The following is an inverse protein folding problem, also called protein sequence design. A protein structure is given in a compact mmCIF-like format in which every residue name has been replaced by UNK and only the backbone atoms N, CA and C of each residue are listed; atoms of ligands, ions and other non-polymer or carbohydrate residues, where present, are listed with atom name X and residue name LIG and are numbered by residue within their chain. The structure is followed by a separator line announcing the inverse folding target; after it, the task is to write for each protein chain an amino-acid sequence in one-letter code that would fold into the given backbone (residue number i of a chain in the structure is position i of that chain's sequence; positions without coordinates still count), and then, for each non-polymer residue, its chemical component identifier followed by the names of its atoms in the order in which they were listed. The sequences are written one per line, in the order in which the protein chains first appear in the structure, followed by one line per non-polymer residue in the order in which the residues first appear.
data_IF_289086606525
#
_entry.id   IF_289086606525
#
_cell.length_a   1.000
_cell.length_b   1.000
_cell.length_c   1.000
_cell.angle_alpha   90.00
_cell.angle_beta   90.00
_cell.angle_gamma   90.00
#
_symmetry.space_group_name_H-M   'P 1'
#
loop_
_entity.id
_entity.type
_entity.pdbx_description
1 polymer ?
2 polymer ?
3 non-polymer ?
4 water ?
#
loop_
_entity_poly.entity_id
_entity_poly.type
_entity_poly.pdbx_seq_one_letter_code
_entity_poly.pdbx_strand_id
2 'polyribonucleotide' 'GG' ?
#
# COMPACT_ATOMS: atom_id res chain seq x y z
N UNK A 1 -3.28 -13.60 18.10
CA UNK A 1 -4.60 -14.19 17.92
C UNK A 1 -4.64 -15.06 16.66
N UNK A 2 -4.92 -14.44 15.52
CA UNK A 2 -4.94 -15.14 14.24
C UNK A 2 -3.55 -15.11 13.61
N UNK A 3 -2.51 -15.08 14.45
CA UNK A 3 -1.13 -15.03 13.97
C UNK A 3 -0.82 -16.25 13.12
N UNK A 4 -0.29 -16.02 11.91
CA UNK A 4 -0.06 -17.14 11.00
C UNK A 4 0.99 -16.76 9.96
N UNK A 5 1.88 -17.70 9.65
CA UNK A 5 2.85 -17.47 8.60
C UNK A 5 2.23 -17.47 7.20
N UNK A 6 0.92 -17.72 7.09
CA UNK A 6 0.20 -17.63 5.83
C UNK A 6 -0.48 -16.29 5.61
N UNK A 7 -0.54 -15.44 6.64
CA UNK A 7 -1.20 -14.15 6.54
C UNK A 7 -0.44 -13.23 5.59
N UNK A 8 -1.15 -12.26 5.02
CA UNK A 8 -0.61 -11.38 3.99
C UNK A 8 -0.55 -9.96 4.50
N UNK A 9 0.59 -9.30 4.26
CA UNK A 9 0.78 -7.90 4.63
C UNK A 9 0.53 -7.05 3.39
N UNK A 10 -0.48 -6.21 3.47
CA UNK A 10 -0.83 -5.24 2.43
C UNK A 10 -0.33 -3.87 2.85
N UNK A 11 0.26 -3.13 1.92
CA UNK A 11 0.80 -1.82 2.23
C UNK A 11 0.58 -0.87 1.06
N UNK A 12 0.28 0.38 1.39
CA UNK A 12 0.21 1.45 0.39
C UNK A 12 0.91 2.67 0.96
N UNK A 13 1.71 3.31 0.11
CA UNK A 13 2.40 4.55 0.47
C UNK A 13 1.90 5.67 -0.42
N UNK A 14 1.92 6.88 0.12
CA UNK A 14 1.85 8.09 -0.70
C UNK A 14 3.19 8.80 -0.60
N UNK A 15 3.59 9.43 -1.70
CA UNK A 15 4.91 10.02 -1.83
C UNK A 15 4.80 11.42 -2.43
N UNK A 16 5.90 12.17 -2.34
CA UNK A 16 5.96 13.46 -3.02
C UNK A 16 6.26 13.33 -4.51
N UNK A 17 6.46 12.12 -5.03
CA UNK A 17 6.69 11.92 -6.44
C UNK A 17 7.08 10.49 -6.71
N UNK A 18 7.46 10.22 -7.95
CA UNK A 18 7.68 8.86 -8.43
C UNK A 18 9.12 8.39 -8.29
N UNK A 19 10.04 9.23 -7.80
CA UNK A 19 11.47 8.90 -7.81
C UNK A 19 11.98 8.70 -6.39
N UNK A 20 12.30 7.47 -5.98
CA UNK A 20 12.74 7.26 -4.58
C UNK A 20 13.98 8.05 -4.20
N UNK A 21 14.84 8.37 -5.15
CA UNK A 21 16.07 9.09 -4.84
C UNK A 21 15.84 10.57 -4.60
N UNK A 22 14.73 11.12 -5.09
CA UNK A 22 14.39 12.52 -5.00
C UNK A 22 13.25 12.80 -4.03
N UNK A 23 12.32 11.88 -3.93
CA UNK A 23 11.05 12.11 -3.26
C UNK A 23 11.00 11.38 -1.93
N UNK A 24 9.92 11.62 -1.20
CA UNK A 24 9.82 11.17 0.17
C UNK A 24 8.45 10.52 0.39
N UNK A 25 8.39 9.68 1.42
CA UNK A 25 7.13 9.07 1.83
C UNK A 25 6.38 10.05 2.71
N UNK A 26 5.12 10.31 2.38
CA UNK A 26 4.28 11.20 3.18
C UNK A 26 3.10 10.48 3.83
N UNK A 27 2.78 9.26 3.42
CA UNK A 27 1.77 8.50 4.12
C UNK A 27 2.07 7.02 3.98
N UNK A 28 1.69 6.26 5.01
CA UNK A 28 1.81 4.80 4.99
C UNK A 28 0.58 4.22 5.68
N UNK A 29 0.07 3.11 5.15
CA UNK A 29 -0.97 2.35 5.80
C UNK A 29 -0.71 0.88 5.52
N UNK A 30 -1.05 0.04 6.51
CA UNK A 30 -0.91 -1.41 6.38
C UNK A 30 -2.22 -2.08 6.77
N UNK A 31 -2.48 -3.23 6.16
CA UNK A 31 -3.58 -4.11 6.54
C UNK A 31 -3.06 -5.53 6.49
N UNK A 32 -3.51 -6.37 7.43
CA UNK A 32 -3.20 -7.79 7.41
C UNK A 32 -4.48 -8.55 7.07
N UNK A 33 -4.40 -9.40 6.04
CA UNK A 33 -5.46 -10.37 5.76
C UNK A 33 -4.98 -11.77 6.07
N UNK A 34 -5.92 -12.68 6.25
CA UNK A 34 -5.55 -14.08 6.22
C UNK A 34 -5.29 -14.50 4.77
N UNK A 35 -4.93 -15.76 4.59
CA UNK A 35 -4.59 -16.27 3.28
C UNK A 35 -5.79 -16.30 2.34
N UNK A 36 -7.01 -16.22 2.88
CA UNK A 36 -8.22 -16.19 2.09
C UNK A 36 -8.73 -14.77 1.86
N UNK A 37 -7.94 -13.77 2.23
CA UNK A 37 -8.19 -12.33 2.00
C UNK A 37 -9.17 -11.71 2.98
N UNK A 38 -9.56 -12.41 4.04
CA UNK A 38 -10.37 -11.78 5.08
C UNK A 38 -9.50 -10.80 5.85
N UNK A 39 -10.00 -9.58 6.02
CA UNK A 39 -9.23 -8.55 6.74
C UNK A 39 -9.25 -8.88 8.23
N UNK A 40 -8.07 -9.10 8.80
CA UNK A 40 -7.93 -9.42 10.21
C UNK A 40 -7.73 -8.18 11.07
N UNK A 41 -7.00 -7.20 10.55
CA UNK A 41 -6.57 -6.06 11.36
C UNK A 41 -6.05 -4.99 10.43
N UNK A 42 -6.34 -3.74 10.75
CA UNK A 42 -5.76 -2.62 10.04
C UNK A 42 -4.67 -2.02 10.92
N UNK A 43 -3.57 -1.64 10.28
CA UNK A 43 -2.42 -1.13 10.98
C UNK A 43 -2.44 0.38 11.10
N UNK A 44 -1.33 0.94 11.58
CA UNK A 44 -1.22 2.39 11.72
C UNK A 44 -1.39 3.09 10.37
N UNK A 45 -2.16 4.17 10.37
CA UNK A 45 -2.33 5.02 9.20
C UNK A 45 -1.61 6.32 9.54
N UNK A 46 -0.45 6.51 8.92
CA UNK A 46 0.52 7.50 9.41
C UNK A 46 0.82 8.51 8.31
N UNK A 47 0.46 9.77 8.55
CA UNK A 47 0.99 10.86 7.76
C UNK A 47 2.37 11.22 8.32
N UNK A 48 3.38 11.20 7.46
CA UNK A 48 4.77 11.37 7.88
C UNK A 48 5.18 12.79 7.59
N UNK A 49 5.67 13.48 8.62
CA UNK A 49 6.03 14.88 8.46
C UNK A 49 7.14 15.03 7.44
N UNK A 50 7.01 16.06 6.59
CA UNK A 50 8.08 16.45 5.69
C UNK A 50 8.14 17.97 5.69
N UNK A 51 9.32 18.55 5.58
CA UNK A 51 9.45 20.02 5.53
C UNK A 51 8.99 20.56 4.20
N UNK A 52 8.74 21.87 4.18
CA UNK A 52 8.24 22.49 2.95
C UNK A 52 9.21 22.30 1.79
N UNK A 53 10.52 22.25 2.06
CA UNK A 53 11.46 22.04 0.97
C UNK A 53 11.21 20.72 0.26
N UNK A 54 10.74 19.70 0.99
CA UNK A 54 10.41 18.44 0.34
C UNK A 54 9.04 18.45 -0.29
N UNK A 55 8.05 19.09 0.35
CA UNK A 55 6.75 19.23 -0.27
C UNK A 55 6.85 20.07 -1.53
N UNK A 56 7.84 20.95 -1.61
CA UNK A 56 8.01 21.83 -2.76
C UNK A 56 8.57 21.11 -3.98
N UNK A 57 8.93 19.83 -3.85
CA UNK A 57 9.30 19.05 -5.03
C UNK A 57 8.08 18.47 -5.74
N UNK A 58 6.90 18.58 -5.17
CA UNK A 58 5.73 17.96 -5.77
C UNK A 58 5.31 18.69 -7.03
N UNK A 59 5.01 17.92 -8.07
CA UNK A 59 4.50 18.50 -9.31
C UNK A 59 3.02 18.87 -9.15
N UNK A 60 2.38 19.27 -10.24
CA UNK A 60 0.98 19.67 -10.14
C UNK A 60 0.09 18.50 -9.73
N UNK A 61 0.30 17.33 -10.34
CA UNK A 61 -0.52 16.18 -10.00
C UNK A 61 -0.43 15.87 -8.50
N UNK A 62 0.80 15.80 -7.98
CA UNK A 62 0.97 15.47 -6.57
C UNK A 62 0.41 16.56 -5.68
N UNK A 63 0.72 17.82 -5.99
CA UNK A 63 0.26 18.92 -5.16
C UNK A 63 -1.26 18.94 -5.09
N UNK A 64 -1.93 18.87 -6.23
CA UNK A 64 -3.38 18.96 -6.21
C UNK A 64 -3.99 17.72 -5.57
N UNK A 65 -3.43 16.53 -5.87
CA UNK A 65 -3.99 15.30 -5.30
C UNK A 65 -3.89 15.31 -3.78
N UNK A 66 -2.69 15.55 -3.28
CA UNK A 66 -2.47 15.44 -1.84
C UNK A 66 -3.00 16.65 -1.07
N UNK A 67 -3.17 17.79 -1.73
CA UNK A 67 -3.84 18.90 -1.06
C UNK A 67 -5.34 18.63 -0.94
N UNK A 68 -5.96 18.21 -2.05
CA UNK A 68 -7.41 18.02 -2.05
C UNK A 68 -7.85 16.92 -1.08
N UNK A 69 -7.03 15.90 -0.90
CA UNK A 69 -7.39 14.80 0.00
C UNK A 69 -7.24 15.15 1.46
N UNK A 70 -6.62 16.29 1.76
CA UNK A 70 -6.30 16.66 3.13
C UNK A 70 -4.97 16.11 3.63
N UNK A 71 -4.26 15.32 2.80
CA UNK A 71 -3.02 14.72 3.26
C UNK A 71 -1.95 15.78 3.52
N UNK A 72 -1.86 16.80 2.65
CA UNK A 72 -0.81 17.81 2.86
C UNK A 72 -0.96 18.46 4.23
N UNK A 73 -2.19 18.82 4.60
CA UNK A 73 -2.39 19.43 5.92
C UNK A 73 -1.98 18.47 7.03
N UNK A 74 -2.31 17.18 6.88
CA UNK A 74 -1.92 16.20 7.88
C UNK A 74 -0.41 16.04 7.94
N UNK A 75 0.27 16.13 6.79
CA UNK A 75 1.72 16.03 6.78
C UNK A 75 2.35 17.21 7.51
N UNK A 76 1.85 18.41 7.23
CA UNK A 76 2.41 19.61 7.87
C UNK A 76 2.22 19.57 9.38
N UNK A 77 1.10 19.02 9.84
CA UNK A 77 0.78 18.96 11.26
C UNK A 77 1.38 17.74 11.95
N UNK A 78 1.89 16.78 11.18
CA UNK A 78 2.36 15.53 11.76
C UNK A 78 3.63 15.74 12.57
N UNK A 79 3.76 14.97 13.64
CA UNK A 79 4.97 14.93 14.46
C UNK A 79 5.66 13.57 14.36
N UNK A 80 5.42 12.82 13.29
CA UNK A 80 5.91 11.45 13.14
C UNK A 80 6.90 11.43 11.99
N UNK A 81 8.13 10.97 12.28
CA UNK A 81 9.18 10.80 11.29
C UNK A 81 9.10 9.40 10.67
N UNK A 82 9.92 9.19 9.63
CA UNK A 82 9.98 7.86 9.01
C UNK A 82 10.36 6.78 10.02
N UNK A 83 11.37 7.06 10.86
CA UNK A 83 11.81 6.05 11.82
C UNK A 83 10.69 5.70 12.79
N UNK A 84 9.96 6.70 13.27
CA UNK A 84 8.85 6.44 14.19
C UNK A 84 7.73 5.68 13.50
N UNK A 85 7.47 5.99 12.22
CA UNK A 85 6.45 5.27 11.46
C UNK A 85 6.85 3.81 11.26
N UNK A 86 8.14 3.55 11.02
CA UNK A 86 8.62 2.17 10.94
C UNK A 86 8.37 1.45 12.26
N UNK A 87 8.76 2.10 13.37
CA UNK A 87 8.58 1.49 14.68
C UNK A 87 7.12 1.12 14.92
N UNK A 88 6.21 2.05 14.63
CA UNK A 88 4.79 1.77 14.87
C UNK A 88 4.32 0.63 14.00
N UNK A 89 4.76 0.62 12.74
CA UNK A 89 4.29 -0.38 11.80
C UNK A 89 4.82 -1.76 12.15
N UNK A 90 6.11 -1.88 12.50
CA UNK A 90 6.65 -3.17 12.91
C UNK A 90 5.97 -3.69 14.17
N UNK A 91 5.68 -2.79 15.12
CA UNK A 91 5.04 -3.25 16.35
C UNK A 91 3.66 -3.81 16.07
N UNK A 92 2.97 -3.26 15.08
CA UNK A 92 1.70 -3.82 14.63
C UNK A 92 1.90 -5.16 13.93
N UNK A 93 2.80 -5.20 12.94
CA UNK A 93 2.92 -6.40 12.10
C UNK A 93 3.36 -7.61 12.92
N UNK A 94 4.21 -7.41 13.93
CA UNK A 94 4.71 -8.52 14.72
C UNK A 94 3.60 -9.26 15.47
N UNK A 95 2.44 -8.61 15.66
CA UNK A 95 1.32 -9.26 16.32
C UNK A 95 0.52 -10.17 15.40
N UNK A 96 0.77 -10.14 14.09
CA UNK A 96 -0.12 -10.79 13.12
C UNK A 96 0.59 -11.71 12.14
N UNK A 97 1.83 -11.39 11.76
CA UNK A 97 2.56 -12.14 10.75
C UNK A 97 4.02 -12.24 11.18
N UNK A 98 4.65 -13.41 11.09
CA UNK A 98 6.07 -13.50 11.41
C UNK A 98 6.93 -12.82 10.35
N UNK A 99 8.12 -12.41 10.78
CA UNK A 99 9.06 -11.73 9.90
C UNK A 99 9.47 -12.62 8.73
N UNK A 100 9.56 -12.01 7.55
CA UNK A 100 10.11 -12.67 6.39
C UNK A 100 9.19 -13.65 5.68
N UNK A 101 7.90 -13.70 6.05
CA UNK A 101 7.00 -14.71 5.52
C UNK A 101 6.03 -14.17 4.48
N UNK A 102 5.54 -12.93 4.64
CA UNK A 102 4.54 -12.45 3.68
C UNK A 102 5.20 -11.74 2.52
N UNK A 103 4.81 -12.05 1.28
CA UNK A 103 5.15 -11.16 0.16
C UNK A 103 4.57 -9.78 0.43
N UNK A 104 5.11 -8.80 -0.29
CA UNK A 104 4.51 -7.46 -0.24
C UNK A 104 3.29 -7.43 -1.14
N UNK A 105 2.15 -6.97 -0.61
CA UNK A 105 0.87 -7.07 -1.32
C UNK A 105 0.29 -5.68 -1.62
N UNK A 106 -0.17 -5.50 -2.85
CA UNK A 106 -0.85 -4.27 -3.21
C UNK A 106 -0.96 -4.17 -4.72
N UNK A 107 -1.12 -2.94 -5.22
CA UNK A 107 -1.19 -2.66 -6.65
C UNK A 107 0.10 -1.97 -7.09
N UNK A 108 0.75 -2.54 -8.11
CA UNK A 108 2.06 -2.02 -8.57
C UNK A 108 2.99 -1.82 -7.38
N UNK A 109 2.97 -2.82 -6.51
CA UNK A 109 3.62 -2.77 -5.21
C UNK A 109 5.14 -2.71 -5.30
N UNK A 110 5.72 -3.04 -6.46
CA UNK A 110 7.13 -2.81 -6.66
C UNK A 110 7.53 -1.36 -6.47
N UNK A 111 6.66 -0.42 -6.80
CA UNK A 111 6.98 0.98 -6.61
C UNK A 111 7.10 1.30 -5.12
N UNK A 112 6.12 0.84 -4.31
CA UNK A 112 6.22 1.07 -2.87
C UNK A 112 7.47 0.41 -2.31
N UNK A 113 7.79 -0.79 -2.81
CA UNK A 113 8.97 -1.48 -2.30
C UNK A 113 10.25 -0.69 -2.56
N UNK A 114 10.34 -0.02 -3.71
CA UNK A 114 11.51 0.83 -3.99
C UNK A 114 11.63 1.92 -2.93
N UNK A 115 10.51 2.54 -2.56
CA UNK A 115 10.56 3.56 -1.53
C UNK A 115 10.92 2.95 -0.17
N UNK A 116 10.47 1.72 0.11
CA UNK A 116 10.85 1.07 1.36
C UNK A 116 12.35 0.77 1.39
N UNK A 117 12.90 0.24 0.29
CA UNK A 117 14.34 -0.04 0.26
C UNK A 117 15.14 1.22 0.58
N UNK A 118 14.71 2.35 0.00
CA UNK A 118 15.50 3.57 0.11
C UNK A 118 15.29 4.25 1.45
N UNK A 119 14.05 4.34 1.92
CA UNK A 119 13.71 5.17 3.06
C UNK A 119 13.35 4.41 4.32
N UNK A 120 12.98 3.12 4.20
CA UNK A 120 12.55 2.33 5.35
C UNK A 120 13.06 0.90 5.22
N UNK A 121 14.37 0.71 5.06
CA UNK A 121 14.86 -0.66 4.83
C UNK A 121 14.54 -1.62 5.96
N UNK A 122 14.47 -1.13 7.20
CA UNK A 122 14.10 -2.03 8.31
C UNK A 122 12.70 -2.60 8.12
N UNK A 123 11.79 -1.83 7.53
CA UNK A 123 10.46 -2.35 7.24
C UNK A 123 10.46 -3.22 5.99
N UNK A 124 11.18 -2.82 4.93
CA UNK A 124 11.27 -3.68 3.75
C UNK A 124 11.71 -5.09 4.13
N UNK A 125 12.65 -5.20 5.08
CA UNK A 125 13.21 -6.49 5.48
C UNK A 125 12.17 -7.40 6.12
N UNK A 126 11.04 -6.85 6.57
CA UNK A 126 10.02 -7.68 7.20
C UNK A 126 9.28 -8.56 6.19
N UNK A 127 9.33 -8.21 4.91
CA UNK A 127 8.60 -8.95 3.89
C UNK A 127 9.45 -10.09 3.32
N UNK A 128 8.78 -11.15 2.89
CA UNK A 128 9.40 -12.12 2.00
C UNK A 128 9.79 -11.42 0.70
N UNK A 129 10.75 -12.00 -0.03
CA UNK A 129 11.23 -11.31 -1.23
C UNK A 129 10.19 -11.25 -2.33
N UNK A 130 9.15 -12.06 -2.27
CA UNK A 130 8.18 -12.08 -3.35
C UNK A 130 7.18 -10.92 -3.25
N UNK A 131 6.40 -10.78 -4.31
CA UNK A 131 5.45 -9.68 -4.50
C UNK A 131 4.11 -10.29 -4.88
N UNK A 132 3.05 -9.83 -4.23
CA UNK A 132 1.69 -10.14 -4.66
C UNK A 132 1.11 -8.84 -5.23
N UNK A 133 1.17 -8.72 -6.55
CA UNK A 133 0.78 -7.49 -7.25
C UNK A 133 -0.57 -7.74 -7.90
N UNK A 134 -1.61 -7.13 -7.33
CA UNK A 134 -2.95 -7.28 -7.86
C UNK A 134 -3.04 -6.81 -9.30
N UNK A 135 -2.20 -5.84 -9.68
CA UNK A 135 -2.24 -5.32 -11.04
C UNK A 135 -1.69 -6.30 -12.06
N UNK A 136 -0.91 -7.30 -11.61
CA UNK A 136 -0.57 -8.40 -12.51
C UNK A 136 -1.83 -9.07 -13.02
N UNK A 137 -2.78 -9.31 -12.12
CA UNK A 137 -4.03 -9.98 -12.51
C UNK A 137 -4.90 -9.03 -13.33
N UNK A 138 -4.91 -7.75 -12.98
CA UNK A 138 -5.61 -6.76 -13.79
C UNK A 138 -5.13 -6.81 -15.23
N UNK A 139 -3.81 -6.84 -15.44
CA UNK A 139 -3.26 -6.75 -16.78
C UNK A 139 -3.51 -8.03 -17.57
N UNK A 140 -3.41 -9.18 -16.91
CA UNK A 140 -3.73 -10.44 -17.59
C UNK A 140 -5.21 -10.51 -17.93
N UNK A 141 -6.08 -10.07 -17.03
CA UNK A 141 -7.52 -10.05 -17.31
C UNK A 141 -7.84 -9.12 -18.48
N UNK A 142 -7.19 -7.95 -18.52
CA UNK A 142 -7.46 -7.06 -19.64
C UNK A 142 -7.15 -7.71 -20.98
N UNK A 143 -6.12 -8.55 -21.02
CA UNK A 143 -5.75 -9.20 -22.27
C UNK A 143 -6.58 -10.45 -22.54
N UNK A 144 -6.96 -11.20 -21.52
CA UNK A 144 -7.63 -12.47 -21.74
C UNK A 144 -9.15 -12.38 -21.80
N UNK A 145 -9.75 -11.49 -21.03
CA UNK A 145 -11.20 -11.31 -21.06
C UNK A 145 -11.53 -9.91 -20.54
N UNK A 146 -11.26 -8.87 -21.35
CA UNK A 146 -11.39 -7.50 -20.83
C UNK A 146 -12.77 -7.12 -20.36
N UNK A 147 -13.83 -7.77 -20.87
CA UNK A 147 -15.19 -7.42 -20.42
C UNK A 147 -15.37 -7.64 -18.92
N UNK A 148 -14.57 -8.53 -18.31
CA UNK A 148 -14.65 -8.77 -16.88
C UNK A 148 -14.42 -7.48 -16.09
N UNK A 149 -13.52 -6.63 -16.57
CA UNK A 149 -13.11 -5.45 -15.81
C UNK A 149 -14.21 -4.41 -15.70
N UNK A 150 -15.24 -4.47 -16.55
CA UNK A 150 -16.35 -3.54 -16.43
C UNK A 150 -17.18 -3.78 -15.18
N UNK A 151 -16.99 -4.90 -14.49
CA UNK A 151 -17.78 -5.23 -13.32
C UNK A 151 -17.17 -4.73 -12.02
N UNK A 152 -16.03 -4.06 -12.06
CA UNK A 152 -15.37 -3.55 -10.87
C UNK A 152 -14.80 -2.16 -11.15
N UNK A 153 -14.91 -1.27 -10.17
CA UNK A 153 -14.36 0.07 -10.30
C UNK A 153 -13.75 0.50 -8.98
N UNK A 154 -12.89 1.52 -9.04
CA UNK A 154 -12.24 2.05 -7.85
C UNK A 154 -12.49 3.55 -7.73
N UNK A 155 -12.45 4.03 -6.48
CA UNK A 155 -12.56 5.46 -6.22
C UNK A 155 -11.21 6.15 -6.39
N UNK A 156 -10.14 5.54 -5.90
CA UNK A 156 -8.79 6.06 -6.06
C UNK A 156 -8.55 7.40 -5.40
N UNK A 157 -8.72 7.46 -4.09
CA UNK A 157 -8.65 8.73 -3.39
C UNK A 157 -7.25 9.13 -2.99
N UNK A 158 -6.28 8.22 -3.07
CA UNK A 158 -4.92 8.47 -2.60
C UNK A 158 -4.84 8.76 -1.12
N UNK A 159 -5.84 8.28 -0.38
CA UNK A 159 -5.73 8.09 1.05
C UNK A 159 -5.29 6.65 1.25
N UNK A 160 -4.12 6.46 1.84
CA UNK A 160 -3.42 5.18 1.76
C UNK A 160 -4.27 4.01 2.26
N UNK A 161 -4.97 4.18 3.41
CA UNK A 161 -5.77 3.05 3.89
C UNK A 161 -6.92 2.74 2.95
N UNK A 162 -7.60 3.77 2.43
CA UNK A 162 -8.71 3.50 1.52
C UNK A 162 -8.23 2.85 0.23
N UNK A 163 -7.06 3.25 -0.26
CA UNK A 163 -6.56 2.64 -1.49
C UNK A 163 -6.14 1.19 -1.26
N UNK A 164 -5.53 0.88 -0.12
CA UNK A 164 -5.18 -0.51 0.11
C UNK A 164 -6.44 -1.37 0.32
N UNK A 165 -7.49 -0.81 0.90
CA UNK A 165 -8.76 -1.53 0.99
C UNK A 165 -9.31 -1.81 -0.40
N UNK A 166 -9.16 -0.87 -1.33
CA UNK A 166 -9.59 -1.12 -2.70
C UNK A 166 -8.74 -2.18 -3.39
N UNK A 167 -7.44 -2.26 -3.06
CA UNK A 167 -6.57 -3.29 -3.60
C UNK A 167 -7.06 -4.67 -3.18
N UNK A 168 -7.39 -4.82 -1.90
CA UNK A 168 -7.93 -6.09 -1.40
C UNK A 168 -9.25 -6.41 -2.09
N UNK A 169 -10.13 -5.41 -2.22
CA UNK A 169 -11.41 -5.64 -2.87
C UNK A 169 -11.21 -6.06 -4.33
N UNK A 170 -10.22 -5.48 -5.01
CA UNK A 170 -9.95 -5.86 -6.38
C UNK A 170 -9.56 -7.33 -6.48
N UNK A 171 -8.67 -7.78 -5.58
CA UNK A 171 -8.27 -9.18 -5.62
C UNK A 171 -9.41 -10.10 -5.25
N UNK A 172 -10.25 -9.71 -4.28
CA UNK A 172 -11.43 -10.50 -3.96
C UNK A 172 -12.32 -10.64 -5.18
N UNK A 173 -12.47 -9.55 -5.94
CA UNK A 173 -13.26 -9.61 -7.17
C UNK A 173 -12.65 -10.59 -8.17
N UNK A 174 -11.32 -10.55 -8.34
CA UNK A 174 -10.67 -11.48 -9.27
C UNK A 174 -10.81 -12.92 -8.81
N UNK A 175 -10.77 -13.15 -7.50
CA UNK A 175 -10.93 -14.52 -7.00
C UNK A 175 -12.22 -15.14 -7.52
N UNK A 176 -13.31 -14.38 -7.50
CA UNK A 176 -14.57 -14.91 -7.99
C UNK A 176 -14.69 -14.81 -9.51
N UNK A 177 -14.14 -13.77 -10.13
CA UNK A 177 -14.42 -13.51 -11.53
C UNK A 177 -13.44 -14.15 -12.50
N UNK A 178 -12.18 -14.36 -12.12
CA UNK A 178 -11.20 -14.90 -13.06
C UNK A 178 -10.47 -16.14 -12.56
N UNK A 179 -10.50 -16.46 -11.28
CA UNK A 179 -9.89 -17.69 -10.78
C UNK A 179 -10.93 -18.79 -10.66
N UNK A 180 -10.46 -20.03 -10.69
CA UNK A 180 -11.31 -21.19 -10.40
C UNK A 180 -10.82 -21.96 -9.19
N UNK A 181 -9.99 -21.35 -8.36
CA UNK A 181 -9.51 -21.96 -7.12
C UNK A 181 -9.79 -21.03 -5.95
X LIG C 1 -0.18 2.80 -4.41
#
# INVERSE_FOLDING_TARGET
MSFSDQNLIWIDLEMTGLDPEMHKIIEMATIVTDSELNILAEGPVIAIHQPESELAKMDEWCTTTHTASGLVARVRQSQVSEEEAIDQTLAFLKQWVPEGKSPICGNSIGQDRRFLYKHMPRLEAYFHYRYIDVSTIKELTRRWQPEVLKEFSKTGSHLALDDIRESIAELQFYRKAVFKI
NA NA
#
